data_IF_272210668533
#
_entry.id   IF_272210668533
#
_cell.length_a   1.000
_cell.length_b   1.000
_cell.length_c   1.000
_cell.angle_alpha   90.00
_cell.angle_beta   90.00
_cell.angle_gamma   90.00
#
_symmetry.space_group_name_H-M   'P 1'
#
loop_
_entity.id
_entity.type
_entity.pdbx_description
1 polymer ?
#
# COMPACT_ATOMS: atom_id res chain seq x y z
N UNK A 1 2.23 17.95 5.79
CA UNK A 1 1.45 18.45 5.05
C UNK A 1 0.31 19.42 5.45
N UNK A 2 0.39 20.06 7.06
CA UNK A 2 -0.15 21.09 7.32
C UNK A 2 0.54 22.31 7.54
N UNK A 3 1.54 22.10 7.29
CA UNK A 3 2.72 23.45 6.92
C UNK A 3 2.92 23.79 5.16
N UNK A 4 2.09 22.98 3.95
CA UNK A 4 1.62 23.61 3.10
C UNK A 4 0.19 24.27 2.73
N UNK A 5 -0.66 23.73 4.12
CA UNK A 5 -2.06 24.69 4.10
C UNK A 5 -2.00 26.27 4.04
N UNK A 6 -0.82 26.57 4.72
CA UNK A 6 -0.73 28.09 5.65
C UNK A 6 -0.66 28.66 3.49
N UNK A 7 0.07 28.01 2.46
CA UNK A 7 0.43 28.77 1.54
C UNK A 7 -0.74 28.77 0.63
N UNK A 8 -1.32 28.16 0.31
CA UNK A 8 -3.00 27.33 -0.09
C UNK A 8 -3.87 28.94 -0.58
N UNK A 9 -4.39 29.11 -1.31
CA UNK A 9 -5.66 29.95 -1.73
C UNK A 9 -6.80 29.80 -0.92
N UNK A 10 -7.77 30.83 0.22
CA UNK A 10 -8.40 30.35 1.08
C UNK A 10 -9.75 29.53 0.45
N UNK A 11 -10.32 29.44 -0.80
CA UNK A 11 -10.91 28.49 -1.37
C UNK A 11 -10.55 27.08 -1.44
N UNK A 12 -9.03 27.05 -1.83
CA UNK A 12 -8.37 25.84 -1.76
C UNK A 12 -8.18 24.83 -0.55
N UNK A 13 -8.01 25.92 0.41
CA UNK A 13 -7.75 25.59 2.13
C UNK A 13 -8.99 25.39 2.73
N UNK A 14 -10.50 25.95 2.18
CA UNK A 14 -11.96 25.76 2.74
C UNK A 14 -11.82 24.17 2.47
N UNK A 15 -11.78 23.66 1.11
CA UNK A 15 -12.17 22.46 0.45
C UNK A 15 -11.46 21.44 0.90
N UNK A 16 -9.89 21.64 1.77
CA UNK A 16 -9.14 20.48 1.97
C UNK A 16 -9.43 20.52 3.20
N UNK A 17 -9.89 21.31 4.16
CA UNK A 17 -10.19 21.01 5.58
C UNK A 17 -11.42 20.25 5.31
N UNK A 18 -12.74 21.12 4.78
CA UNK A 18 -13.83 19.86 4.66
C UNK A 18 -13.46 18.72 4.03
N UNK A 19 -12.91 18.31 2.90
CA UNK A 19 -12.53 17.11 2.94
C UNK A 19 -11.78 16.09 3.96
N UNK A 20 -10.90 16.68 4.34
CA UNK A 20 -10.17 16.04 5.85
C UNK A 20 -11.12 16.10 6.93
N UNK A 21 -12.46 17.10 7.25
CA UNK A 21 -13.30 16.04 8.33
C UNK A 21 -14.04 15.12 7.84
N UNK A 22 -14.69 15.08 6.04
CA UNK A 22 -15.39 14.26 6.12
C UNK A 22 -14.66 12.74 5.73
N UNK A 23 -13.59 12.77 5.67
CA UNK A 23 -12.29 11.31 5.63
C UNK A 23 -12.35 10.82 6.96
N UNK A 24 -12.22 12.22 8.13
CA UNK A 24 -11.79 11.83 9.46
C UNK A 24 -13.46 11.50 9.78
N UNK A 25 -14.29 11.95 9.94
CA UNK A 25 -15.75 10.95 10.23
C UNK A 25 -16.06 9.76 9.44
N UNK A 26 -15.54 9.34 8.37
CA UNK A 26 -15.97 8.23 7.16
C UNK A 26 -15.22 7.18 8.20
N UNK A 27 -13.61 7.36 8.72
CA UNK A 27 -13.11 6.49 9.21
C UNK A 27 -12.90 6.14 10.16
N UNK A 28 -13.94 6.94 11.19
CA UNK A 28 -14.14 6.72 12.67
C UNK A 28 -13.23 7.22 13.29
N UNK A 29 -11.99 8.08 12.90
CA UNK A 29 -10.53 8.73 13.49
C UNK A 29 -11.19 9.89 14.59
N UNK A 30 -12.29 9.54 13.85
CA UNK A 30 -13.19 11.69 14.56
C UNK A 30 -13.51 10.68 16.23
N UNK A 31 -13.70 9.43 16.05
CA UNK A 31 -14.07 9.28 17.49
C UNK A 31 -12.90 9.10 18.35
N UNK A 32 -12.03 8.30 17.65
CA UNK A 32 -10.51 8.42 18.62
C UNK A 32 -9.59 9.71 18.91
N UNK A 33 -9.95 11.01 18.50
CA UNK A 33 -9.81 11.99 18.29
C UNK A 33 -10.63 13.16 19.13
N UNK A 34 -11.65 12.03 20.07
CA UNK A 34 -12.96 12.92 20.54
C UNK A 34 -13.38 14.64 20.06
N UNK A 35 -13.48 14.26 18.93
CA UNK A 35 -14.00 15.42 18.03
C UNK A 35 -15.75 15.21 17.88
N UNK A 36 -16.66 16.13 18.27
CA UNK A 36 -17.98 16.28 18.04
C UNK A 36 -18.38 15.96 16.72
N UNK A 37 -19.56 15.83 16.71
CA UNK A 37 -20.54 16.17 15.68
C UNK A 37 -20.50 17.39 14.72
N UNK A 38 -20.07 17.98 16.20
CA UNK A 38 -20.38 20.02 15.80
C UNK A 38 -19.09 20.37 15.94
N UNK A 39 -18.03 19.81 15.89
CA UNK A 39 -16.69 20.18 15.96
C UNK A 39 -16.64 21.53 14.47
N UNK A 40 -15.83 22.62 14.87
CA UNK A 40 -16.03 23.87 13.85
C UNK A 40 -14.57 23.28 13.18
N UNK A 41 -14.25 23.45 11.93
CA UNK A 41 -12.71 23.14 10.96
C UNK A 41 -11.65 23.62 12.03
N UNK A 42 -11.68 24.34 12.72
CA UNK A 42 -10.29 25.16 13.46
C UNK A 42 -10.37 23.78 14.40
N UNK A 43 -11.00 23.59 15.02
CA UNK A 43 -10.83 22.63 16.13
C UNK A 43 -10.23 21.03 15.94
N UNK A 44 -11.28 20.71 14.76
CA UNK A 44 -10.65 19.62 14.31
C UNK A 44 -9.22 19.55 13.94
N UNK A 45 -8.76 20.63 13.03
CA UNK A 45 -7.45 20.74 12.71
C UNK A 45 -6.47 20.47 13.87
N UNK A 46 -6.65 21.49 15.02
CA UNK A 46 -5.89 21.52 16.51
C UNK A 46 -5.50 20.37 16.50
N UNK A 47 -6.68 19.69 16.80
CA UNK A 47 -7.03 18.16 17.22
C UNK A 47 -6.52 17.12 16.81
N UNK A 48 -6.16 16.76 15.34
CA UNK A 48 -5.41 16.36 14.23
C UNK A 48 -3.70 16.66 14.22
N UNK A 49 -3.48 17.85 14.36
CA UNK A 49 -2.45 18.50 14.69
C UNK A 49 -1.87 17.68 15.92
N UNK A 50 -2.23 17.97 17.24
CA UNK A 50 -1.99 17.43 18.15
C UNK A 50 -1.82 15.75 18.42
N UNK A 51 -2.90 15.27 17.81
CA UNK A 51 -3.08 13.85 17.42
C UNK A 51 -1.44 13.08 16.77
N UNK A 52 -1.31 14.08 15.67
CA UNK A 52 -0.13 13.69 14.97
C UNK A 52 1.02 14.02 15.83
N UNK A 53 0.87 15.34 16.26
CA UNK A 53 1.96 15.43 17.30
C UNK A 53 2.42 14.82 18.19
N UNK A 54 1.57 14.12 19.06
CA UNK A 54 1.37 13.57 20.11
C UNK A 54 1.83 12.18 19.87
N UNK A 55 1.46 11.55 18.66
CA UNK A 55 1.76 10.25 17.76
C UNK A 55 3.30 10.14 17.39
N UNK A 56 3.74 11.19 16.73
CA UNK A 56 4.99 11.71 16.26
C UNK A 56 6.17 11.77 17.67
N UNK A 57 5.75 11.95 18.88
CA UNK A 57 6.67 12.50 20.21
C UNK A 57 6.47 11.08 21.05
N UNK A 58 5.38 10.23 20.71
CA UNK A 58 5.23 8.66 21.47
C UNK A 58 6.22 7.65 20.70
N UNK A 59 5.75 8.33 19.23
CA UNK A 59 7.17 7.57 18.43
C UNK A 59 8.71 7.33 18.33
N UNK A 60 8.99 8.61 18.18
CA UNK A 60 9.99 9.46 18.50
C UNK A 60 10.54 10.19 19.55
N UNK A 61 9.82 10.26 20.84
CA UNK A 61 10.52 11.13 21.24
C UNK A 61 12.06 10.64 22.37
N UNK A 62 12.26 9.87 21.83
CA UNK A 62 14.19 10.04 22.41
C UNK A 62 14.74 9.77 20.85
N UNK A 63 14.75 10.30 20.08
CA UNK A 63 15.21 10.88 18.79
C UNK A 63 15.33 9.32 18.26
N UNK A 64 15.24 8.06 18.65
CA UNK A 64 15.64 6.91 18.00
C UNK A 64 14.98 6.65 16.73
N UNK A 65 14.70 7.66 16.22
CA UNK A 65 13.90 7.09 14.81
C UNK A 65 14.70 6.01 13.83
N UNK A 66 16.03 5.70 14.06
CA UNK A 66 17.02 5.23 13.08
C UNK A 66 16.57 3.95 12.93
N UNK A 67 16.31 3.39 14.19
CA UNK A 67 16.29 2.00 14.06
C UNK A 67 15.40 1.59 15.22
N UNK A 68 14.53 2.57 15.53
CA UNK A 68 13.37 2.12 16.43
C UNK A 68 12.56 3.05 16.47
N UNK A 69 11.17 2.79 16.61
CA UNK A 69 9.94 3.50 16.60
C UNK A 69 9.47 2.99 17.92
N UNK A 70 9.60 3.18 19.14
CA UNK A 70 8.94 2.88 19.85
C UNK A 70 9.63 2.29 21.69
N UNK A 71 9.13 2.19 22.68
CA UNK A 71 9.70 2.18 23.75
C UNK A 71 10.31 0.88 24.19
N UNK A 72 11.25 0.08 24.62
CA UNK A 72 11.65 -0.86 24.79
C UNK A 72 12.75 -1.37 23.96
N UNK A 73 13.14 -0.80 22.81
CA UNK A 73 14.02 -0.95 21.85
C UNK A 73 15.15 -1.12 22.22
N UNK A 74 15.74 -0.35 23.45
CA UNK A 74 17.18 -0.29 24.13
C UNK A 74 17.30 -1.39 25.17
N UNK A 75 16.16 -1.15 25.35
CA UNK A 75 15.96 -2.87 27.11
C UNK A 75 16.11 -4.36 25.77
N UNK A 76 15.50 -3.94 25.16
CA UNK A 76 15.65 -5.52 24.30
C UNK A 76 17.16 -5.69 23.67
N UNK A 77 17.80 -4.60 23.21
CA UNK A 77 19.21 -4.78 23.10
C UNK A 77 20.13 -5.28 24.13
N UNK A 78 19.51 -4.47 25.30
CA UNK A 78 20.60 -4.88 26.25
C UNK A 78 20.06 -6.14 26.88
N UNK A 79 18.71 -6.65 27.16
CA UNK A 79 18.57 -7.91 27.45
C UNK A 79 19.40 -8.92 26.35
N UNK A 80 19.12 -8.95 24.79
CA UNK A 80 20.00 -9.74 24.42
C UNK A 80 21.66 -9.92 24.37
N UNK A 81 21.95 -8.52 24.80
CA UNK A 81 23.55 -8.53 24.85
C UNK A 81 23.54 -9.40 26.41
N UNK A 82 23.31 -9.00 27.27
CA UNK A 82 23.35 -10.12 28.77
C UNK A 82 23.08 -11.22 28.56
N UNK A 83 22.72 -12.48 27.03
CA UNK A 83 22.54 -13.48 26.87
C UNK A 83 21.14 -13.45 26.95
N UNK A 84 20.22 -13.31 27.64
CA UNK A 84 18.78 -12.94 28.08
C UNK A 84 17.99 -13.46 26.37
N UNK A 85 16.62 -14.43 26.69
CA UNK A 85 15.83 -14.65 25.12
C UNK A 85 14.87 -13.02 25.25
N UNK A 86 15.18 -12.60 23.92
CA UNK A 86 13.81 -11.50 23.80
C UNK A 86 12.73 -12.18 23.26
N UNK A 87 11.25 -12.29 23.59
CA UNK A 87 10.13 -12.35 23.34
C UNK A 87 9.76 -11.81 21.72
N UNK A 88 9.57 -12.73 21.08
CA UNK A 88 9.32 -12.16 19.42
C UNK A 88 8.22 -11.49 19.71
N UNK A 89 8.11 -10.06 18.97
CA UNK A 89 6.46 -10.04 18.27
C UNK A 89 6.48 -9.52 16.73
N UNK A 90 5.50 -9.60 16.34
CA UNK A 90 5.29 -9.30 14.98
C UNK A 90 6.33 -7.99 14.38
N UNK A 91 6.39 -8.64 13.02
CA UNK A 91 7.35 -7.49 12.34
C UNK A 91 6.46 -6.56 11.69
N UNK A 92 6.90 -5.58 11.53
CA UNK A 92 6.36 -4.53 10.91
C UNK A 92 6.41 -3.13 10.89
N UNK A 93 5.91 -1.97 10.72
CA UNK A 93 6.68 -0.49 11.00
C UNK A 93 5.14 0.56 11.11
N UNK A 94 5.41 0.49 12.59
CA UNK A 94 4.49 1.58 12.77
C UNK A 94 3.91 2.79 12.06
N UNK A 95 5.34 3.42 11.24
CA UNK A 95 4.76 4.24 10.31
C UNK A 95 3.91 3.77 9.19
N UNK A 96 4.03 2.92 8.86
CA UNK A 96 3.35 2.10 7.61
C UNK A 96 1.98 1.94 8.05
N UNK A 97 1.43 2.17 9.45
CA UNK A 97 -0.12 1.70 9.44
C UNK A 97 -0.06 0.25 10.68
N UNK A 98 0.74 -0.31 10.73
CA UNK A 98 1.02 -1.23 12.03
C UNK A 98 1.15 -1.06 13.34
N UNK A 99 0.35 -0.45 13.97
CA UNK A 99 0.08 0.20 15.14
C UNK A 99 0.09 -0.81 16.19
N UNK A 100 -0.30 -2.43 16.10
CA UNK A 100 -0.53 -3.02 16.27
C UNK A 100 1.05 -3.70 16.65
N UNK A 101 2.14 -3.76 16.02
CA UNK A 101 3.58 -3.88 16.67
C UNK A 101 4.28 -3.36 17.68
N UNK A 102 3.51 -2.03 18.52
CA UNK A 102 4.00 -1.49 19.79
C UNK A 102 4.35 -2.09 20.96
N UNK A 103 5.38 -1.78 21.69
CA UNK A 103 6.06 -1.34 21.25
C UNK A 103 6.92 -2.04 20.63
N UNK A 104 7.86 -1.65 19.64
CA UNK A 104 8.92 -2.03 18.77
C UNK A 104 10.23 -3.07 19.23
N UNK A 105 10.49 -2.80 20.72
CA UNK A 105 11.69 -3.36 21.00
C UNK A 105 11.79 -4.92 21.44
N UNK A 106 10.88 -5.51 20.12
CA UNK A 106 10.86 -6.88 20.74
C UNK A 106 10.41 -7.53 19.36
N UNK A 107 10.47 -6.77 18.34
CA UNK A 107 10.24 -6.83 16.80
C UNK A 107 11.46 -6.63 15.60
N UNK A 108 11.58 -7.74 14.61
CA UNK A 108 12.38 -6.98 13.89
C UNK A 108 11.38 -5.83 12.90
N UNK A 109 12.59 -4.62 13.29
CA UNK A 109 12.19 -3.61 12.01
C UNK A 109 12.18 -4.33 11.07
N UNK A 110 11.33 -4.79 10.29
CA UNK A 110 11.08 -5.08 8.91
C UNK A 110 9.75 -5.00 8.59
N UNK A 111 9.47 -4.80 6.95
CA UNK A 111 7.85 -5.23 6.30
C UNK A 111 7.89 -7.11 6.46
N UNK A 112 6.93 -7.41 6.95
CA UNK A 112 6.43 -8.52 6.65
C UNK A 112 6.18 -8.67 5.09
N UNK A 113 7.15 -9.41 3.88
CA UNK A 113 6.91 -9.99 2.89
C UNK A 113 5.73 -10.30 2.36
N UNK A 114 5.05 -11.16 3.44
CA UNK A 114 3.87 -11.77 3.38
C UNK A 114 2.79 -11.01 3.23
N UNK A 115 3.05 -9.82 4.15
CA UNK A 115 1.67 -9.00 4.06
C UNK A 115 1.49 -7.71 3.73
N UNK A 116 2.65 -7.78 1.97
CA UNK A 116 2.83 -6.90 0.86
C UNK A 116 1.84 -7.60 -0.02
N UNK A 117 1.30 -6.65 -0.75
CA UNK A 117 0.77 -4.97 -0.41
C UNK A 117 0.18 -5.28 0.93
N UNK A 118 0.00 -4.04 1.28
CA UNK A 118 -1.16 -4.01 2.79
C UNK A 118 -2.32 -3.35 2.19
N UNK A 119 -3.66 -2.97 2.93
CA UNK A 119 -4.63 -2.68 2.31
C UNK A 119 -4.50 -1.17 2.32
N UNK A 120 -3.36 -0.47 2.72
CA UNK A 120 -3.56 0.89 2.27
C UNK A 120 -2.63 0.90 1.35
N UNK A 121 -1.95 0.38 0.77
CA UNK A 121 -0.58 0.35 -0.26
C UNK A 121 -2.13 -0.23 -1.37
N UNK A 122 -3.17 -1.22 -1.43
CA UNK A 122 -3.44 -1.26 -2.83
C UNK A 122 -4.35 0.26 -2.82
N UNK A 123 -4.92 0.21 -1.81
CA UNK A 123 -5.97 1.41 -2.19
C UNK A 123 -5.30 2.76 -2.69
N UNK A 124 -4.00 2.88 -2.46
CA UNK A 124 -2.87 3.91 -3.16
C UNK A 124 -2.84 3.03 -4.63
N UNK A 125 -2.15 1.99 -4.80
CA UNK A 125 -1.79 1.61 -5.89
C UNK A 125 -2.98 1.62 -7.11
N UNK A 126 -4.62 1.41 -6.46
CA UNK A 126 -5.24 1.40 -7.24
C UNK A 126 -5.41 3.33 -8.23
N UNK A 127 -5.22 4.03 -6.57
CA UNK A 127 -5.52 5.62 -7.68
C UNK A 127 -4.41 6.01 -8.69
N UNK A 128 -3.12 5.20 -7.93
CA UNK A 128 -1.62 5.41 -9.14
C UNK A 128 -2.25 4.91 -10.49
N UNK A 129 -2.68 3.98 -10.37
CA UNK A 129 -3.06 2.90 -11.93
C UNK A 129 -4.39 3.69 -12.60
N UNK A 130 -5.39 4.31 -11.93
CA UNK A 130 -6.00 4.92 -12.55
C UNK A 130 -5.67 6.30 -12.96
N UNK A 131 -4.83 7.21 -12.05
CA UNK A 131 -4.29 8.05 -12.53
C UNK A 131 -3.16 8.02 -13.68
N UNK A 132 -2.54 6.81 -13.69
CA UNK A 132 -1.74 7.20 -15.01
C UNK A 132 -2.40 6.69 -16.37
N UNK A 133 -3.59 5.74 -16.16
CA UNK A 133 -4.48 5.37 -17.39
C UNK A 133 -4.85 6.93 -17.84
N UNK A 134 -5.56 7.52 -16.74
CA UNK A 134 -6.59 8.88 -17.16
C UNK A 134 -5.59 10.15 -17.77
N UNK A 135 -3.88 9.83 -17.68
CA UNK A 135 -3.06 10.68 -18.12
C UNK A 135 -2.79 9.80 -19.25
N UNK A 136 -2.44 8.81 -19.88
CA UNK A 136 -2.21 8.43 -21.17
C UNK A 136 -3.52 8.79 -22.20
N UNK A 137 -4.72 8.34 -21.50
CA UNK A 137 -6.21 8.24 -22.61
C UNK A 137 -6.19 9.92 -22.79
N UNK A 138 -5.67 10.81 -21.99
CA UNK A 138 -5.55 12.29 -22.25
C UNK A 138 -4.50 12.48 -23.51
N UNK A 139 -3.83 11.56 -23.20
CA UNK A 139 -2.64 11.82 -23.91
C UNK A 139 -2.71 11.10 -25.36
N UNK A 140 -3.22 9.94 -25.76
CA UNK A 140 -3.21 9.16 -26.78
C UNK A 140 -4.39 8.92 -27.44
N UNK A 141 -5.54 9.15 -26.32
CA UNK A 141 -6.89 8.90 -26.93
C UNK A 141 -6.86 7.16 -26.29
N UNK A 142 -6.61 6.73 -26.18
CA UNK A 142 -6.76 4.95 -26.42
C UNK A 142 -6.32 4.63 -25.38
N UNK A 143 -6.24 3.06 -24.22
CA UNK A 143 -6.07 2.91 -23.54
C UNK A 143 -4.78 2.01 -23.63
N UNK A 144 -3.79 2.15 -22.91
CA UNK A 144 -2.21 1.43 -23.19
C UNK A 144 -2.57 0.02 -22.90
N UNK A 145 -1.76 -0.95 -24.07
CA UNK A 145 -2.00 -2.13 -24.31
C UNK A 145 -1.06 -2.86 -23.09
N UNK A 146 0.04 -2.48 -23.25
CA UNK A 146 1.36 -3.21 -22.54
C UNK A 146 1.84 -1.64 -21.93
N UNK A 147 2.57 -2.31 -20.15
CA UNK A 147 3.51 -0.93 -19.33
C UNK A 147 4.07 -2.18 -18.46
N UNK A 148 5.44 -1.57 -18.48
CA UNK A 148 6.92 -1.58 -17.59
C UNK A 148 6.62 -1.39 -16.55
N UNK A 149 6.07 -1.53 -15.15
CA UNK A 149 6.25 -1.49 -14.20
C UNK A 149 7.51 -1.83 -13.21
N UNK A 150 8.47 -0.89 -12.81
CA UNK A 150 9.71 -0.87 -11.62
C UNK A 150 9.13 -0.89 -10.39
N UNK A 151 10.01 -2.43 -9.54
CA UNK A 151 10.02 -2.81 -8.46
C UNK A 151 11.06 -2.76 -7.87
N UNK A 152 11.53 -1.64 -6.96
CA UNK A 152 12.57 -1.86 -6.23
C UNK A 152 12.30 -2.27 -4.97
N UNK A 153 13.12 -3.15 -4.35
CA UNK A 153 12.82 -3.80 -2.76
C UNK A 153 12.81 -2.60 -1.68
N UNK A 154 13.60 -1.75 -1.96
CA UNK A 154 13.74 -0.23 -0.96
C UNK A 154 12.70 0.36 -1.41
N UNK A 155 11.86 0.77 -2.72
CA UNK A 155 10.54 1.12 -2.61
C UNK A 155 9.84 0.28 -1.81
N UNK A 156 9.39 -0.94 -2.29
CA UNK A 156 8.50 -1.96 -1.94
C UNK A 156 8.43 -1.78 -0.15
N UNK A 157 9.20 -1.38 0.02
CA UNK A 157 9.46 -2.00 1.62
C UNK A 157 9.03 -0.68 2.43
N UNK A 158 9.15 0.26 1.95
CA UNK A 158 8.85 1.87 2.19
C UNK A 158 7.04 2.24 2.12
N UNK A 159 6.99 1.65 0.77
CA UNK A 159 5.38 2.11 0.46
C UNK A 159 4.60 1.09 1.08
N UNK A 160 5.19 0.01 1.65
CA UNK A 160 4.49 -1.52 2.26
C UNK A 160 3.46 -1.70 0.50
N UNK A 161 4.36 -2.04 -0.69
CA UNK A 161 3.54 -2.43 -1.59
C UNK A 161 2.88 -1.60 -2.75
N UNK A 162 2.75 -0.33 -2.52
CA UNK A 162 2.43 0.45 -3.43
C UNK A 162 2.12 0.41 -5.08
N UNK A 163 3.54 0.19 -5.61
CA UNK A 163 4.06 0.03 -7.13
C UNK A 163 3.57 -1.24 -7.58
N UNK A 164 3.33 -2.01 -6.30
CA UNK A 164 3.04 -3.77 -6.81
C UNK A 164 1.59 -3.70 -6.90
N UNK A 165 0.84 -3.00 -6.11
CA UNK A 165 -0.64 -3.11 -5.89
C UNK A 165 -0.88 -2.19 -7.63
N UNK A 166 -0.66 -1.10 -7.74
CA UNK A 166 -0.56 -0.42 -9.06
C UNK A 166 -0.73 -1.54 -9.90
N UNK A 167 0.42 -2.20 -10.28
CA UNK A 167 0.41 -3.06 -11.26
C UNK A 167 -0.38 -4.51 -10.90
N UNK A 168 -0.94 -4.78 -10.10
CA UNK A 168 -1.72 -6.06 -9.60
C UNK A 168 -3.25 -5.25 -10.74
N UNK A 169 -4.00 -3.81 -10.04
CA UNK A 169 -4.66 -3.37 -10.71
C UNK A 169 -4.90 -2.94 -12.30
N UNK A 170 -3.64 -2.80 -12.61
CA UNK A 170 -3.22 -2.83 -13.97
C UNK A 170 -3.86 -4.02 -14.90
N UNK A 171 -3.67 -4.66 -14.16
CA UNK A 171 -3.81 -6.13 -14.75
C UNK A 171 -5.33 -6.65 -14.64
N UNK A 172 -6.08 -6.15 -13.69
CA UNK A 172 -6.72 -6.08 -13.49
C UNK A 172 -6.96 -7.77 -12.10
N UNK A 173 -6.23 -7.63 -11.44
CA UNK A 173 -6.83 -8.41 -10.07
C UNK A 173 -6.17 -7.65 -9.57
N UNK A 174 -6.61 -8.13 -7.90
CA UNK A 174 -6.65 -7.57 -6.50
C UNK A 174 -6.20 -8.58 -5.54
N UNK A 175 -5.07 -8.22 -4.60
CA UNK A 175 -4.69 -9.09 -3.83
C UNK A 175 -5.80 -9.65 -2.28
N UNK A 176 -5.86 -10.55 -2.09
CA UNK A 176 -6.85 -10.86 -1.10
C UNK A 176 -5.85 -11.36 0.34
N UNK A 177 -6.46 -10.58 0.94
CA UNK A 177 -5.80 -11.14 2.63
C UNK A 177 -6.48 -11.78 3.53
N UNK A 178 -5.39 -12.55 4.59
CA UNK A 178 -6.41 -13.45 5.54
C UNK A 178 -6.89 -12.65 6.59
N UNK A 179 -8.09 -12.36 7.51
CA UNK A 179 -8.33 -11.54 8.03
C UNK A 179 -7.94 -11.14 9.32
N UNK A 180 -7.60 -12.70 9.59
CA UNK A 180 -6.58 -12.42 11.12
C UNK A 180 -5.32 -12.18 11.16
N UNK A 181 -4.36 -12.57 10.07
CA UNK A 181 -3.27 -12.12 10.08
C UNK A 181 -2.38 -10.80 9.47
N UNK A 182 -3.41 -10.81 8.15
CA UNK A 182 -3.39 -9.14 7.69
C UNK A 182 -2.29 -10.07 6.36
N UNK A 183 -2.35 -10.54 5.78
CA UNK A 183 -1.69 -11.36 5.13
C UNK A 183 -1.86 -11.47 3.42
N UNK A 184 -1.38 -11.34 2.39
CA UNK A 184 -1.90 -11.79 1.05
C UNK A 184 -1.71 -13.46 1.28
N UNK A 185 -2.91 -13.76 0.99
CA UNK A 185 -3.64 -15.24 0.93
C UNK A 185 -3.71 -15.97 -0.87
N UNK A 186 -3.69 -14.61 -1.96
CA UNK A 186 -3.71 -15.22 -2.98
C UNK A 186 -4.38 -13.62 -3.83
N UNK A 187 -5.04 -13.90 -4.92
CA UNK A 187 -5.58 -12.67 -5.88
C UNK A 187 -7.17 -12.77 -6.31
N UNK A 188 -7.68 -12.08 -6.51
CA UNK A 188 -8.74 -12.29 -7.19
C UNK A 188 -8.60 -11.90 -8.46
N UNK A 189 -9.68 -12.44 -9.42
CA UNK A 189 -9.32 -11.44 -10.93
C UNK A 189 -10.94 -10.43 -10.76
N UNK A 190 -10.51 -9.47 -11.24
CA UNK A 190 -11.66 -8.16 -11.54
C UNK A 190 -12.50 -8.36 -13.11
N UNK A 191 -13.80 -8.53 -12.65
CA UNK A 191 -14.64 -9.00 -13.41
C UNK A 191 -14.30 -7.39 -14.66
N UNK A 192 -14.08 -7.55 -16.13
CA UNK A 192 -14.70 -6.25 -16.84
C UNK A 192 -15.26 -5.29 -16.93
N UNK A 193 -16.44 -5.69 -16.53
CA UNK A 193 -17.52 -4.90 -15.84
C UNK A 193 -17.06 -3.94 -14.60
N UNK A 194 -16.49 -4.55 -14.37
CA UNK A 194 -16.03 -3.92 -12.82
C UNK A 194 -14.92 -2.96 -12.86
N UNK A 195 -13.72 -3.52 -13.69
CA UNK A 195 -12.20 -2.75 -14.21
C UNK A 195 -13.43 -1.80 -15.38
N UNK A 196 -14.36 -1.27 -15.83
CA UNK A 196 -14.91 -0.20 -17.05
C UNK A 196 -13.81 -0.15 -17.53
N UNK A 197 -12.70 -1.25 -18.62
CA UNK A 197 -11.62 -0.71 -19.37
C UNK A 197 -10.98 -2.63 -19.87
N UNK A 198 -10.10 -2.60 -20.99
CA UNK A 198 -9.81 -3.51 -21.18
C UNK A 198 -8.31 -4.00 -20.01
N UNK A 199 -8.37 -5.09 -19.83
CA UNK A 199 -6.73 -5.29 -18.96
C UNK A 199 -5.12 -4.98 -19.79
N UNK A 200 -4.96 -4.51 -18.66
CA UNK A 200 -3.08 -4.09 -19.20
C UNK A 200 -1.94 -5.46 -19.35
N UNK A 201 -1.32 -5.19 -20.29
CA UNK A 201 -0.71 -6.23 -20.27
C UNK A 201 0.67 -5.64 -19.65
N UNK A 202 1.12 -6.16 -18.26
CA UNK A 202 1.84 -5.64 -17.21
C UNK A 202 3.51 -6.62 -17.38
N UNK A 203 4.62 -6.04 -17.64
CA UNK A 203 5.15 -6.60 -17.31
C UNK A 203 6.44 -5.81 -15.83
N UNK A 204 6.75 -6.86 -15.09
CA UNK A 204 7.20 -6.60 -13.98
C UNK A 204 9.05 -6.61 -14.24
N UNK A 205 9.65 -5.40 -14.01
CA UNK A 205 10.97 -4.80 -14.12
C UNK A 205 11.47 -5.24 -12.32
N UNK A 206 11.80 -5.89 -12.15
CA UNK A 206 12.53 -6.47 -10.73
C UNK A 206 13.61 -6.11 -10.92
N UNK A 207 14.07 -5.03 -9.59
CA UNK A 207 15.51 -5.31 -8.52
C UNK A 207 15.91 -6.27 -8.22
N UNK A 208 17.06 -6.86 -7.81
CA UNK A 208 17.73 -7.55 -7.21
C UNK A 208 17.45 -7.88 -6.13
N UNK A 209 17.74 -7.08 -4.92
CA UNK A 209 16.61 -6.46 -3.81
C UNK A 209 15.16 -7.02 -3.76
N UNK A 210 14.53 -6.71 -4.48
CA UNK A 210 13.13 -6.93 -4.68
C UNK A 210 13.01 -8.51 -4.77
N UNK A 211 13.76 -8.98 -5.67
CA UNK A 211 13.92 -10.57 -6.14
C UNK A 211 14.30 -11.66 -4.99
N UNK A 212 15.33 -10.55 -3.71
CA UNK A 212 15.30 -11.80 -3.09
C UNK A 212 14.46 -11.43 -1.54
N UNK A 213 14.03 -10.61 -1.63
CA UNK A 213 12.87 -10.14 -0.24
C UNK A 213 11.88 -10.23 -0.25
N UNK A 214 11.05 -10.19 -1.97
CA UNK A 214 9.69 -10.82 -2.45
C UNK A 214 9.56 -11.40 -3.32
N UNK A 215 10.10 -12.40 -3.06
CA UNK A 215 10.14 -13.99 -3.98
C UNK A 215 8.66 -13.74 -4.25
N UNK A 216 7.41 -14.07 -3.21
CA UNK A 216 6.18 -14.84 -3.40
C UNK A 216 5.30 -13.86 -3.77
N UNK A 217 5.59 -11.64 -3.99
CA UNK A 217 4.67 -11.56 -5.03
C UNK A 217 5.47 -11.67 -6.20
N UNK A 218 6.06 -11.89 -6.77
CA UNK A 218 6.67 -11.97 -8.41
C UNK A 218 5.72 -13.54 -8.39
N UNK A 219 5.79 -14.80 -7.64
CA UNK A 219 4.86 -15.76 -7.77
C UNK A 219 3.80 -15.59 -7.98
N UNK A 220 2.87 -14.65 -7.37
CA UNK A 220 1.41 -14.30 -7.19
C UNK A 220 0.90 -13.71 -8.42
N UNK A 221 1.84 -12.69 -8.69
CA UNK A 221 1.74 -11.49 -10.36
C UNK A 221 1.85 -12.92 -11.30
N UNK A 222 2.73 -13.76 -11.13
CA UNK A 222 2.93 -14.90 -12.54
C UNK A 222 1.59 -15.68 -12.33
N UNK A 223 1.36 -16.53 -11.01
CA UNK A 223 0.07 -16.98 -11.47
C UNK A 223 -0.79 -16.72 -11.03
N UNK A 224 -1.11 -14.88 -11.19
CA UNK A 224 -2.35 -14.07 -11.95
C UNK A 224 -2.44 -13.84 -13.11
N UNK A 225 -1.40 -13.43 -13.56
CA UNK A 225 -1.11 -13.74 -15.78
C UNK A 225 -1.40 -14.86 -16.26
N UNK A 226 -1.07 -15.69 -15.77
CA UNK A 226 -1.45 -17.33 -16.20
C UNK A 226 -2.89 -17.58 -16.10
N UNK A 227 -3.50 -17.01 -15.08
CA UNK A 227 -4.99 -17.24 -14.90
C UNK A 227 -6.10 -16.28 -15.58
N UNK A 228 -4.87 -14.82 -15.74
CA UNK A 228 -5.75 -13.84 -17.05
C UNK A 228 -5.64 -14.82 -18.10
N UNK A 229 -4.89 -14.97 -18.52
CA UNK A 229 -3.92 -15.98 -19.80
C UNK A 229 -5.75 -16.84 -20.12
N UNK A 230 -5.84 -17.47 -18.98
CA UNK A 230 -6.98 -18.77 -19.23
C UNK A 230 -8.25 -18.43 -19.04
N UNK A 231 -9.06 -16.99 -19.49
CA UNK A 231 -9.82 -16.23 -18.86
C UNK A 231 -10.53 -16.42 -20.24
N UNK A 232 -11.99 -16.63 -20.62
CA UNK A 232 -12.95 -16.55 -21.68
C UNK A 232 -12.81 -14.98 -22.30
N UNK A 233 -11.84 -14.30 -22.66
CA UNK A 233 -12.06 -13.18 -22.77
C UNK A 233 -11.42 -12.57 -24.38
N UNK A 234 -11.84 -11.57 -24.88
CA UNK A 234 -11.70 -10.96 -26.29
C UNK A 234 -9.91 -10.24 -26.11
N UNK A 235 -9.21 -11.03 -27.15
CA UNK A 235 -7.84 -10.29 -27.32
C UNK A 235 -7.11 -8.84 -26.96
N UNK A 236 -8.73 -8.48 -27.16
CA UNK A 236 -8.46 -6.82 -26.82
C UNK A 236 -8.87 -6.40 -25.94
N UNK A 237 -9.56 -7.27 -25.34
CA UNK A 237 -9.86 -6.39 -23.92
C UNK A 237 -8.90 -7.52 -23.15
N UNK A 238 -8.22 -8.95 -23.35
CA UNK A 238 -7.31 -9.23 -22.57
C UNK A 238 -5.86 -9.72 -23.05
N UNK A 239 -5.19 -8.78 -23.36
CA UNK A 239 -3.44 -9.12 -24.11
C UNK A 239 -2.89 -10.40 -23.19
N UNK A 240 -3.50 -11.53 -21.95
CA UNK A 240 -2.67 -12.19 -21.47
C UNK A 240 -2.85 -13.17 -22.29
N UNK A 241 -3.98 -13.32 -22.74
CA UNK A 241 -4.41 -14.67 -23.88
C UNK A 241 -3.51 -14.70 -25.16
N UNK A 242 -3.19 -13.84 -26.24
CA UNK A 242 -2.58 -14.05 -26.42
C UNK A 242 -1.05 -14.62 -26.57
N UNK A 243 -0.76 -13.70 -25.26
CA UNK A 243 0.85 -14.23 -24.82
C UNK A 243 0.76 -14.91 -24.26
N UNK A 244 -0.30 -16.12 -23.53
CA UNK A 244 0.10 -17.41 -23.02
C UNK A 244 0.26 -18.71 -24.52
N UNK A 245 -1.01 -17.83 -25.95
CA UNK A 245 -0.58 -18.78 -26.72
C UNK A 245 0.84 -18.51 -28.03
N UNK A 246 1.76 -17.49 -27.42
CA UNK A 246 2.91 -17.48 -27.82
C UNK A 246 4.06 -17.95 -27.33
N UNK A 247 3.83 -18.33 -25.90
CA UNK A 247 4.83 -19.56 -25.19
C UNK A 247 4.55 -20.49 -25.16
N UNK A 248 2.99 -20.91 -24.76
CA UNK A 248 2.58 -21.88 -24.66
C UNK A 248 2.39 -23.21 -25.49
N UNK A 249 2.00 -22.79 -26.83
CA UNK A 249 1.07 -23.01 -27.73
C UNK A 249 -1.00 -22.49 -28.11
N UNK A 250 -1.50 -22.84 -28.79
CA UNK A 250 -3.05 -22.72 -29.03
C UNK A 250 -3.53 -23.30 -27.09
N UNK A 251 -4.40 -22.54 -27.05
CA UNK A 251 -5.37 -23.30 -25.82
C UNK A 251 -5.99 -24.98 -26.19
N UNK A 252 -5.34 -26.29 -25.73
CA UNK A 252 -6.31 -27.46 -25.87
C UNK A 252 -7.98 -27.46 -26.25
#
# INVERSE_FOLDING_TARGET
EYSTADGLDPARRTRLIAAIRDEASASGVAADLGLSANATPAEAITRIDRFVCDLKESQYGVGLHIFGQGEGETQGLLTALNGHRVPPRPAGSPNRGRSDVLPTGRNLFSVDPRAVPSRNAHAQGVKLAEELIRRHLQDHGDYPRGLVVDLWGSATMRTAGEEFAMALHLAGLAPKWDDGSARVSGFEILPLAILGRPRIDVTLRVSGLFRDVFPGLAQLFEAGAEALAQRDESAEDNPYTTRHARVFGPKP
#
